data_IF_714398221644
#
_entry.id   IF_714398221644
#
_cell.length_a   1.000
_cell.length_b   1.000
_cell.length_c   1.000
_cell.angle_alpha   90.00
_cell.angle_beta   90.00
_cell.angle_gamma   90.00
#
_symmetry.space_group_name_H-M   'P 1'
#
loop_
_entity.id
_entity.type
_entity.pdbx_description
1 polymer ?
#
# COMPACT_ATOMS: atom_id res chain seq x y z
N UNK A 1 -3.52 -12.15 -5.70
CA UNK A 1 -3.47 -10.56 -5.22
C UNK A 1 -2.25 -10.04 -6.08
N UNK A 2 -1.03 -11.19 -5.59
CA UNK A 2 0.36 -11.27 -6.39
C UNK A 2 0.36 -10.72 -7.46
N UNK A 3 0.04 -11.20 -8.62
CA UNK A 3 -0.15 -10.70 -9.95
C UNK A 3 -0.48 -9.58 -10.47
N UNK A 4 -2.22 -9.55 -9.72
CA UNK A 4 -2.63 -8.13 -10.22
C UNK A 4 -1.79 -6.79 -9.65
N UNK A 5 -1.10 -7.16 -8.14
CA UNK A 5 -0.25 -6.10 -7.66
C UNK A 5 1.21 -5.72 -8.80
N UNK A 6 1.70 -7.55 -9.50
CA UNK A 6 2.88 -6.89 -9.98
C UNK A 6 2.00 -6.42 -11.43
N UNK A 7 0.95 -6.44 -11.99
CA UNK A 7 0.41 -6.06 -13.59
C UNK A 7 0.28 -4.47 -13.07
N UNK A 8 -0.12 -4.13 -12.16
CA UNK A 8 0.20 -2.62 -12.08
C UNK A 8 1.30 -2.16 -11.74
N UNK A 9 2.34 -2.59 -10.79
CA UNK A 9 3.31 -2.39 -11.02
C UNK A 9 4.54 -2.49 -12.10
N UNK A 10 3.85 -3.33 -13.92
CA UNK A 10 4.61 -3.67 -14.37
C UNK A 10 4.42 -2.47 -15.72
N UNK A 11 3.31 -1.75 -15.80
CA UNK A 11 3.00 -0.77 -16.82
C UNK A 11 3.54 0.71 -17.45
N UNK A 12 4.78 0.81 -16.16
CA UNK A 12 5.86 2.16 -16.48
C UNK A 12 6.61 1.80 -16.53
N UNK A 13 7.41 0.66 -16.25
CA UNK A 13 9.47 0.64 -15.51
C UNK A 13 9.35 -0.64 -16.26
N UNK A 14 10.12 -0.19 -17.25
CA UNK A 14 11.04 -1.57 -17.88
C UNK A 14 12.19 -2.21 -16.98
N UNK A 15 12.43 -3.30 -16.98
CA UNK A 15 13.29 -4.32 -15.89
C UNK A 15 13.04 -4.02 -14.63
N UNK A 16 12.04 -5.32 -14.04
CA UNK A 16 11.93 -4.69 -12.38
C UNK A 16 12.85 -5.79 -11.98
N UNK A 17 13.84 -5.55 -10.95
CA UNK A 17 14.33 -6.21 -9.26
C UNK A 17 13.57 -6.50 -8.61
N UNK A 18 12.88 -5.99 -8.80
CA UNK A 18 11.48 -6.05 -8.05
C UNK A 18 10.67 -7.27 -7.47
N UNK A 19 10.30 -8.01 -6.39
CA UNK A 19 9.42 -9.01 -6.04
C UNK A 19 7.88 -8.49 -5.20
N UNK A 20 7.50 -9.05 -5.09
CA UNK A 20 5.85 -8.83 -4.34
C UNK A 20 5.43 -10.08 -4.19
N UNK A 21 5.40 -9.85 -2.51
CA UNK A 21 4.46 -10.96 -1.87
C UNK A 21 3.30 -10.87 -1.08
N UNK A 22 2.30 -11.06 -0.95
CA UNK A 22 0.97 -10.19 -0.13
C UNK A 22 0.43 -11.50 0.58
N UNK A 23 0.40 -11.91 1.66
CA UNK A 23 -0.47 -12.46 2.44
C UNK A 23 -1.59 -12.22 2.70
N UNK A 24 -2.50 -12.96 3.68
CA UNK A 24 -3.77 -12.79 4.08
C UNK A 24 -4.13 -13.66 5.13
N UNK A 25 -4.78 -13.12 6.30
CA UNK A 25 -5.60 -14.61 7.47
C UNK A 25 -6.69 -13.37 8.05
N UNK A 26 -8.19 -13.73 8.24
CA UNK A 26 -9.35 -13.00 8.61
C UNK A 26 -9.29 -11.58 8.26
N UNK A 27 -9.51 -11.57 7.04
CA UNK A 27 -9.58 -10.32 6.17
C UNK A 27 -8.38 -8.81 6.91
N UNK A 28 -7.09 -9.89 7.58
CA UNK A 28 -5.52 -8.88 7.69
C UNK A 28 -4.96 -9.46 6.23
N UNK A 29 -3.98 -8.42 6.14
CA UNK A 29 -3.07 -8.17 4.82
C UNK A 29 -1.85 -7.70 5.29
N UNK A 30 -0.56 -8.78 4.87
CA UNK A 30 0.45 -8.10 4.61
C UNK A 30 0.92 -8.47 3.36
N UNK A 31 1.47 -6.74 2.68
CA UNK A 31 2.22 -6.65 1.12
C UNK A 31 3.58 -6.07 1.54
N UNK A 32 4.39 -7.17 1.28
CA UNK A 32 6.17 -7.15 0.73
C UNK A 32 6.43 -6.41 -0.30
N UNK A 33 7.16 -5.59 -0.59
CA UNK A 33 8.19 -5.63 -1.50
C UNK A 33 9.45 -5.67 -1.69
N UNK A 34 10.06 -6.55 -2.17
CA UNK A 34 11.17 -6.59 -2.47
C UNK A 34 12.57 -6.27 -3.61
N UNK A 35 13.39 -5.72 -3.61
CA UNK A 35 14.58 -6.03 -4.32
C UNK A 35 15.26 -7.81 -4.37
N UNK A 36 16.15 -7.68 -5.24
CA UNK A 36 16.94 -9.26 -5.12
C UNK A 36 17.71 -9.21 -3.84
N UNK A 37 17.69 -8.19 -3.17
CA UNK A 37 18.71 -8.18 -2.06
C UNK A 37 17.92 -8.82 -0.69
N UNK A 38 17.26 -7.35 -0.75
CA UNK A 38 16.03 -6.91 0.54
C UNK A 38 14.99 -6.76 0.15
N UNK A 39 14.39 -6.46 1.67
CA UNK A 39 13.15 -5.97 1.61
C UNK A 39 12.89 -4.43 1.89
N UNK A 40 12.43 -4.35 1.10
CA UNK A 40 12.07 -2.58 0.97
C UNK A 40 10.98 -1.93 1.63
N UNK A 41 9.37 -2.15 1.60
CA UNK A 41 8.63 -1.47 1.75
C UNK A 41 7.69 -2.91 2.53
N UNK A 42 6.85 -2.33 3.10
CA UNK A 42 5.60 -3.39 3.79
C UNK A 42 4.62 -2.43 4.20
N UNK A 43 3.29 -3.26 3.67
CA UNK A 43 2.01 -2.71 4.22
C UNK A 43 0.83 -3.57 4.72
N UNK A 44 0.65 -3.11 5.64
CA UNK A 44 -0.37 -4.29 6.64
C UNK A 44 -1.56 -3.41 6.73
N UNK A 45 -2.76 -4.03 6.45
CA UNK A 45 -3.89 -3.55 6.17
C UNK A 45 -4.88 -4.60 6.39
N UNK A 46 -6.42 -4.31 6.41
CA UNK A 46 -7.20 -4.64 6.89
C UNK A 46 -8.65 -4.48 6.45
N UNK A 47 -9.51 -5.18 5.67
CA UNK A 47 -10.48 -4.85 4.58
C UNK A 47 -12.00 -6.11 5.34
N UNK A 48 -12.64 -4.86 5.27
CA UNK A 48 -14.14 -5.21 6.08
C UNK A 48 -15.08 -4.97 5.43
N UNK A 49 -15.43 -5.98 4.03
CA UNK A 49 -16.53 -5.85 2.94
C UNK A 49 -15.69 -4.93 2.31
N UNK A 50 -16.42 -3.68 1.85
CA UNK A 50 -15.91 -2.88 0.81
C UNK A 50 -14.88 -2.02 1.30
N UNK A 51 -14.50 -2.12 2.14
CA UNK A 51 -13.59 -1.01 3.01
C UNK A 51 -12.50 -1.52 3.41
N UNK A 52 -11.19 -0.57 2.66
CA UNK A 52 -9.82 -0.75 3.44
C UNK A 52 -9.24 -0.16 4.30
N UNK A 53 -8.53 -0.63 5.38
CA UNK A 53 -7.90 0.48 6.37
C UNK A 53 -5.99 -0.11 6.05
N UNK A 54 -5.72 0.87 6.06
CA UNK A 54 -4.11 1.19 5.84
C UNK A 54 -4.00 1.12 7.29
N UNK A 55 -3.19 0.41 7.64
CA UNK A 55 -3.11 0.20 9.60
C UNK A 55 -1.75 0.72 9.48
N UNK A 56 -0.36 -0.07 8.89
CA UNK A 56 0.90 0.65 8.99
C UNK A 56 1.06 0.55 7.54
N UNK A 57 2.30 1.56 7.01
CA UNK A 57 3.29 1.48 6.10
C UNK A 57 4.40 1.78 6.91
N UNK A 58 5.40 1.08 5.72
CA UNK A 58 6.83 1.01 6.60
C UNK A 58 7.96 0.63 5.06
N UNK A 59 8.91 1.92 5.55
CA UNK A 59 10.23 1.29 4.08
C UNK A 59 11.35 0.82 5.17
N UNK A 60 12.17 0.27 4.40
CA UNK A 60 13.73 0.16 5.09
C UNK A 60 14.47 1.42 4.72
N UNK A 61 14.59 1.94 3.63
CA UNK A 61 15.42 2.96 2.65
C UNK A 61 16.56 2.50 1.65
N UNK A 62 16.44 1.65 1.57
CA UNK A 62 17.44 0.77 0.70
C UNK A 62 17.15 1.01 -0.73
N UNK A 63 16.27 1.45 -0.70
CA UNK A 63 15.81 2.15 -2.28
C UNK A 63 14.54 2.47 -2.20
N UNK A 64 14.46 3.73 -3.16
CA UNK A 64 13.56 5.26 -3.38
C UNK A 64 12.69 4.77 -4.30
N UNK A 65 11.64 5.48 -3.91
CA UNK A 65 10.50 5.95 -5.55
C UNK A 65 9.45 4.75 -5.54
N UNK A 66 9.59 3.33 -5.07
CA UNK A 66 8.90 2.54 -5.52
C UNK A 66 7.69 2.59 -4.29
N UNK A 67 7.66 2.98 -3.20
CA UNK A 67 6.46 2.82 -2.72
C UNK A 67 5.00 3.57 -2.69
N UNK A 68 5.03 5.04 -3.21
CA UNK A 68 4.06 5.76 -3.57
C UNK A 68 3.07 4.41 -4.54
N UNK A 69 3.56 3.74 -5.56
CA UNK A 69 2.89 2.93 -6.79
C UNK A 69 3.06 1.70 -6.07
N UNK A 70 3.93 1.46 -5.41
CA UNK A 70 3.40 -0.24 -4.13
C UNK A 70 2.12 0.00 -3.68
N UNK A 71 1.57 1.10 -3.10
CA UNK A 71 0.55 1.05 -1.79
C UNK A 71 -0.55 1.06 -3.08
N UNK A 72 -0.71 1.84 -4.15
CA UNK A 72 -1.68 2.22 -5.04
C UNK A 72 -1.85 0.69 -6.06
N UNK A 73 -0.68 0.26 -6.52
CA UNK A 73 -0.83 -1.32 -7.07
C UNK A 73 -1.54 -2.24 -5.89
N UNK A 74 -1.47 -2.17 -4.79
CA UNK A 74 -2.10 -3.18 -3.59
C UNK A 74 -3.68 -2.69 -3.64
N UNK A 75 -4.09 -0.53 -3.34
CA UNK A 75 -5.17 -0.85 -3.43
C UNK A 75 -5.96 -0.93 -4.32
N UNK A 76 -5.47 -0.86 -5.65
CA UNK A 76 -5.99 -1.30 -7.54
C UNK A 76 -6.40 -2.74 -7.02
N UNK A 77 -5.53 -3.81 -6.84
CA UNK A 77 -5.86 -4.97 -6.02
C UNK A 77 -6.89 -5.48 -5.22
N UNK A 78 -6.98 -4.95 -4.56
CA UNK A 78 -8.06 -4.45 -3.64
C UNK A 78 -9.46 -4.37 -3.79
N UNK A 79 -9.67 -3.19 -4.93
CA UNK A 79 -10.70 -2.38 -5.36
C UNK A 79 -11.56 -2.09 -4.40
N UNK A 80 -11.06 -1.37 -3.33
CA UNK A 80 -12.04 -1.00 -2.26
C UNK A 80 -13.25 0.10 -2.66
N UNK A 81 -13.91 0.37 -2.19
CA UNK A 81 -15.39 0.99 -2.31
C UNK A 81 -14.41 2.48 -1.81
N UNK A 82 -14.16 2.38 -0.14
CA UNK A 82 -13.40 3.19 0.92
C UNK A 82 -12.29 2.91 0.86
N UNK A 83 -10.67 3.86 1.16
CA UNK A 83 -10.16 3.76 2.16
C UNK A 83 -10.20 4.43 2.93
N UNK A 84 -8.82 3.95 3.85
CA UNK A 84 -8.86 4.92 4.69
C UNK A 84 -7.51 4.41 5.65
N UNK A 85 -6.26 5.79 5.91
CA UNK A 85 -5.65 5.51 7.14
C UNK A 85 -5.79 6.61 8.42
N UNK A 86 -5.22 6.14 8.91
CA UNK A 86 -4.82 7.52 10.34
C UNK A 86 -3.14 7.71 9.88
N UNK A 87 -3.09 9.05 9.14
CA UNK A 87 -1.94 9.75 8.77
C UNK A 87 -1.20 10.24 10.54
N UNK A 88 -0.58 9.19 10.62
CA UNK A 88 0.39 9.77 11.80
C UNK A 88 2.65 9.21 11.63
N UNK A 89 2.87 10.00 11.27
CA UNK A 89 4.83 9.50 11.65
C UNK A 89 5.46 9.21 12.67
N UNK A 90 5.96 7.73 12.45
CA UNK A 90 6.25 6.67 13.34
C UNK A 90 7.88 6.58 12.76
N UNK A 91 8.83 6.73 13.36
CA UNK A 91 10.71 6.08 12.91
C UNK A 91 9.89 4.87 12.35
N UNK A 92 9.18 3.89 12.76
CA UNK A 92 9.33 2.41 12.09
C UNK A 92 7.99 1.97 12.86
N UNK A 93 7.71 1.00 11.95
CA UNK A 93 5.86 0.52 12.10
C UNK A 93 6.18 -1.41 11.98
N UNK A 94 7.02 -1.49 11.22
CA UNK A 94 7.65 -3.12 10.59
C UNK A 94 8.68 -3.44 11.09
N UNK A 95 9.76 -2.12 10.21
CA UNK A 95 11.14 -2.92 9.69
C UNK A 95 11.89 -2.17 11.07
N UNK A 96 12.12 -2.66 12.14
CA UNK A 96 12.98 -2.40 13.77
C UNK A 96 14.40 -1.84 12.98
N UNK A 97 14.85 -1.11 13.55
CA UNK A 97 16.37 -0.57 12.79
C UNK A 97 16.50 0.29 12.02
N UNK A 98 15.50 0.66 11.05
CA UNK A 98 15.38 0.87 9.42
C UNK A 98 15.67 2.60 9.77
N UNK A 99 14.89 3.05 11.13
CA UNK A 99 15.49 4.57 11.35
C UNK A 99 16.73 4.93 11.60
N UNK A 100 17.31 4.10 11.59
CA UNK A 100 18.99 3.84 11.67
C UNK A 100 19.59 4.01 10.40
N UNK A 101 19.40 3.46 9.05
CA UNK A 101 19.39 3.76 7.82
C UNK A 101 19.35 5.64 7.96
N UNK A 102 20.58 6.45 7.00
CA UNK A 102 20.41 7.63 6.94
C UNK A 102 19.92 7.92 5.41
N UNK A 103 19.21 6.67 4.72
CA UNK A 103 18.42 6.93 3.32
C UNK A 103 16.90 6.89 3.72
N UNK A 104 16.31 6.28 5.03
CA UNK A 104 15.50 6.09 5.32
C UNK A 104 14.48 7.84 5.34
N UNK A 105 13.48 7.98 4.80
CA UNK A 105 13.74 9.50 5.01
C UNK A 105 11.76 9.10 5.73
N UNK A 106 11.70 9.81 7.00
CA UNK A 106 10.97 9.76 7.71
C UNK A 106 10.25 11.01 7.84
N UNK A 107 8.87 10.95 6.99
CA UNK A 107 7.84 12.26 6.94
C UNK A 107 7.38 12.88 8.30
N UNK A 108 7.40 14.12 8.32
CA UNK A 108 6.33 15.30 9.27
C UNK A 108 5.19 14.82 9.05
N UNK A 109 4.34 15.17 9.75
CA UNK A 109 2.74 15.29 9.69
C UNK A 109 2.15 15.66 8.55
N UNK A 110 2.54 16.99 8.48
CA UNK A 110 2.54 18.02 6.90
C UNK A 110 2.60 17.28 5.60
N UNK A 111 3.72 16.63 5.38
CA UNK A 111 4.14 15.58 4.72
C UNK A 111 3.37 14.41 4.20
N UNK A 112 3.71 13.96 5.28
CA UNK A 112 2.85 12.26 5.52
C UNK A 112 1.51 12.40 5.33
N UNK A 113 0.87 13.65 5.87
CA UNK A 113 -0.62 13.91 4.96
C UNK A 113 -1.08 14.14 3.37
N UNK A 114 -0.19 15.08 2.68
CA UNK A 114 0.06 15.55 1.43
C UNK A 114 0.34 13.90 0.68
N UNK A 115 0.98 13.55 1.16
CA UNK A 115 1.57 11.67 0.75
C UNK A 115 0.53 10.81 0.44
N UNK A 116 -0.28 11.10 1.91
CA UNK A 116 -1.67 10.19 1.79
C UNK A 116 -2.55 10.78 0.99
N UNK A 117 -2.67 12.37 1.03
CA UNK A 117 -4.17 12.75 -0.43
C UNK A 117 -3.68 12.53 -1.37
N UNK A 118 -1.99 12.64 -1.68
CA UNK A 118 -1.33 12.49 -3.31
C UNK A 118 -1.90 11.24 -3.58
N UNK A 119 -1.84 10.07 -2.83
CA UNK A 119 -1.79 8.81 -3.37
C UNK A 119 -3.51 8.22 -3.21
N UNK A 120 -4.78 8.86 -2.13
CA UNK A 120 -5.68 8.43 -2.88
C UNK A 120 -6.38 9.88 -3.63
N UNK A 121 -6.20 10.75 -4.41
CA UNK A 121 -6.31 11.40 -5.62
C UNK A 121 -6.15 11.01 -6.50
N UNK A 122 -5.09 9.81 -6.53
CA UNK A 122 -4.85 9.15 -7.94
C UNK A 122 -5.55 7.96 -8.13
N UNK A 123 -6.68 7.07 -7.03
CA UNK A 123 -7.24 6.25 -7.45
C UNK A 123 -8.69 6.81 -6.70
N UNK A 124 -9.35 7.89 -6.47
CA UNK A 124 -10.51 8.00 -5.58
C UNK A 124 -11.46 9.24 -6.80
N UNK A 125 -12.46 9.28 -6.78
CA UNK A 125 -12.87 10.69 -7.10
C UNK A 125 -12.98 11.53 -6.02
N UNK A 126 -13.03 11.11 -4.67
CA UNK A 126 -13.53 12.18 -3.49
C UNK A 126 -12.29 11.79 -2.59
N UNK A 127 -11.62 12.77 -1.93
CA UNK A 127 -11.00 12.61 -0.78
C UNK A 127 -11.40 13.21 0.09
N UNK A 128 -11.35 12.68 1.36
CA UNK A 128 -12.00 13.51 2.64
C UNK A 128 -10.50 13.42 3.95
N UNK A 129 -10.50 14.49 4.17
CA UNK A 129 -9.64 14.63 5.49
C UNK A 129 -10.12 15.12 6.66
N UNK A 130 -10.03 14.70 7.85
CA UNK A 130 -10.35 15.14 8.92
C UNK A 130 -9.13 15.36 9.62
N UNK A 131 -8.61 16.64 10.29
CA UNK A 131 -7.18 16.63 10.71
C UNK A 131 -7.74 18.46 11.72
N UNK A 132 -6.62 18.38 12.54
CA UNK A 132 -6.33 19.69 13.15
C UNK A 132 -5.68 20.66 12.25
N UNK A 133 -4.82 20.17 11.38
CA UNK A 133 -4.05 20.83 10.46
C UNK A 133 -4.19 20.86 8.48
N UNK A 134 -5.78 20.87 8.47
CA UNK A 134 -6.18 21.17 7.56
C UNK A 134 -7.55 21.71 7.22
N UNK A 135 -7.70 22.92 6.19
CA UNK A 135 -8.97 23.53 6.24
C UNK A 135 -9.86 23.33 5.46
N UNK A 136 -10.07 21.87 4.88
CA UNK A 136 -11.60 21.55 4.34
C UNK A 136 -11.42 20.18 5.29
N UNK A 137 -11.89 20.10 6.32
CA UNK A 137 -12.20 19.22 7.07
C UNK A 137 -13.36 18.54 6.82
N UNK A 138 -13.39 17.08 6.44
CA UNK A 138 -14.29 16.57 6.14
C UNK A 138 -15.02 14.71 6.01
N UNK A 139 -15.71 14.00 5.68
CA UNK A 139 -15.64 12.48 5.86
C UNK A 139 -17.17 12.20 5.40
N UNK A 140 -16.90 11.03 4.75
CA UNK A 140 -17.29 10.13 3.55
C UNK A 140 -18.63 9.55 4.41
N UNK A 141 -19.46 9.90 5.36
CA UNK A 141 -20.59 9.16 6.24
C UNK A 141 -21.31 10.21 6.12
N UNK A 142 -23.02 9.54 6.09
CA UNK A 142 -23.92 9.94 6.16
C UNK A 142 -24.66 9.76 7.91
N UNK A 143 -24.17 8.96 8.34
CA UNK A 143 -24.62 8.16 9.39
C UNK A 143 -23.51 7.35 10.24
N UNK A 144 -23.85 7.11 11.59
CA UNK A 144 -23.14 6.50 12.65
C UNK A 144 -22.77 4.59 12.33
N UNK A 145 -24.06 3.94 11.54
CA UNK A 145 -23.96 2.85 11.10
C UNK A 145 -23.03 2.81 9.85
N UNK A 146 -22.96 4.04 9.16
CA UNK A 146 -21.84 3.91 7.86
C UNK A 146 -20.00 3.37 8.50
N UNK A 147 -19.86 4.13 9.69
CA UNK A 147 -18.44 4.04 10.16
C UNK A 147 -18.40 2.71 10.59
N UNK A 148 -16.90 2.46 10.00
CA UNK A 148 -15.91 1.24 10.42
C UNK A 148 -15.16 1.77 11.10
N UNK A 149 -14.97 0.82 12.51
CA UNK A 149 -13.85 0.80 13.63
C UNK A 149 -13.23 -0.09 13.11
N UNK A 150 -11.77 0.10 12.64
CA UNK A 150 -10.86 -1.05 12.44
C UNK A 150 -10.04 -1.35 13.76
N UNK A 151 -9.18 -2.13 13.62
CA UNK A 151 -8.55 -2.23 14.86
C UNK A 151 -7.24 -1.31 14.83
N UNK A 152 -7.11 -1.06 15.97
CA UNK A 152 -6.11 0.31 16.45
C UNK A 152 -6.31 1.50 16.34
N UNK A 153 -7.56 1.75 15.26
CA UNK A 153 -8.57 3.05 14.92
C UNK A 153 -8.59 3.90 16.01
N UNK A 154 -8.57 5.29 15.69
CA UNK A 154 -8.78 5.98 16.85
C UNK A 154 -10.44 5.73 17.06
N UNK A 155 -11.00 5.94 15.67
CA UNK A 155 -12.57 5.57 16.06
C UNK A 155 -13.18 4.38 17.17
N UNK A 156 -12.07 3.42 16.76
CA UNK A 156 -12.63 2.36 18.04
C UNK A 156 -12.36 2.37 19.31
N UNK A 157 -11.28 3.04 19.46
CA UNK A 157 -11.00 3.55 20.88
C UNK A 157 -11.85 4.59 21.87
N UNK A 158 -12.64 5.47 20.39
CA UNK A 158 -13.85 6.57 21.14
C UNK A 158 -15.22 6.23 21.08
N UNK A 159 -15.66 5.09 20.56
CA UNK A 159 -16.69 4.28 20.00
C UNK A 159 -17.10 3.64 20.63
N UNK A 160 -16.47 2.82 21.93
CA UNK A 160 -16.94 2.14 23.44
C UNK A 160 -17.12 3.21 24.45
N UNK A 161 -16.58 4.72 24.37
CA UNK A 161 -17.49 5.31 25.58
C UNK A 161 -18.11 6.48 24.70
N UNK A 162 -18.80 6.42 23.47
CA UNK A 162 -19.06 7.77 23.12
C UNK A 162 -20.46 7.60 23.32
N UNK A 163 -21.77 8.67 23.42
CA UNK A 163 -23.02 8.22 22.80
C UNK A 163 -23.31 9.92 22.69
N UNK A 164 -23.02 10.23 21.48
CA UNK A 164 -23.25 11.21 20.36
C UNK A 164 -23.26 10.87 19.06
N UNK A 165 -23.72 11.99 18.12
CA UNK A 165 -24.22 11.64 16.45
C UNK A 165 -22.77 11.46 16.22
N UNK A 166 -22.97 11.38 14.48
CA UNK A 166 -21.93 11.26 13.93
C UNK A 166 -20.49 12.54 13.67
N UNK A 167 -21.45 13.85 13.49
CA UNK A 167 -20.60 14.70 13.56
C UNK A 167 -19.89 15.13 15.47
N UNK A 168 -20.34 15.19 16.31
CA UNK A 168 -19.71 15.02 17.69
C UNK A 168 -18.98 13.98 17.68
N UNK A 169 -19.14 12.94 17.13
CA UNK A 169 -17.74 11.71 16.99
C UNK A 169 -17.07 12.67 16.24
N UNK A 170 -16.61 12.77 15.45
CA UNK A 170 -15.40 13.61 14.39
C UNK A 170 -15.18 14.23 15.25
N UNK A 171 -16.00 15.52 15.57
CA UNK A 171 -15.27 16.89 16.49
C UNK A 171 -14.25 15.98 17.41
N UNK A 172 -14.75 15.00 18.28
CA UNK A 172 -14.33 14.92 19.84
C UNK A 172 -13.08 13.84 19.16
N UNK A 173 -13.03 13.35 18.14
CA UNK A 173 -11.63 12.90 17.54
C UNK A 173 -10.52 13.63 17.54
N UNK A 174 -10.61 15.03 17.32
CA UNK A 174 -9.77 16.34 16.87
C UNK A 174 -9.09 16.41 18.73
N UNK A 175 -9.94 16.02 19.32
CA UNK A 175 -9.45 16.53 21.04
C UNK A 175 -8.17 15.44 21.69
N UNK A 176 -8.66 14.62 20.84
CA UNK A 176 -7.62 13.15 21.38
C UNK A 176 -5.80 13.53 20.69
N UNK A 177 -5.28 13.24 21.91
CA UNK A 177 -3.96 13.57 21.97
C UNK A 177 -3.39 12.88 20.59
N UNK A 178 -3.55 11.61 19.98
CA UNK A 178 -3.20 10.76 18.65
C UNK A 178 -3.85 12.25 17.60
N UNK A 179 -4.71 13.19 17.33
CA UNK A 179 -4.68 14.27 16.63
C UNK A 179 -4.22 15.37 16.81
N UNK A 180 -3.02 15.02 17.85
CA UNK A 180 -2.21 16.45 17.90
C UNK A 180 -1.27 16.32 16.54
N UNK A 181 -1.11 15.46 15.87
CA UNK A 181 0.04 15.18 15.01
C UNK A 181 -0.43 13.78 13.99
N UNK A 182 -1.65 13.99 13.63
CA UNK A 182 -2.24 13.19 13.46
C UNK A 182 -3.63 13.54 12.27
N UNK A 183 -4.13 12.62 11.28
CA UNK A 183 -5.31 12.61 10.54
C UNK A 183 -5.70 11.64 10.24
N UNK A 184 -7.15 11.40 10.07
CA UNK A 184 -7.87 10.74 9.17
C UNK A 184 -7.78 11.27 7.84
N UNK A 185 -7.11 10.54 6.81
CA UNK A 185 -7.79 10.31 5.10
C UNK A 185 -8.45 9.29 4.41
N UNK A 186 -9.24 9.81 4.14
CA UNK A 186 -10.30 8.56 3.21
C UNK A 186 -10.55 9.31 1.38
N UNK A 187 -10.39 7.85 0.98
CA UNK A 187 -10.61 8.20 -0.54
C UNK A 187 -11.88 7.12 -0.44
N UNK A 188 -12.88 7.74 -1.58
CA UNK A 188 -13.94 7.13 -1.85
C UNK A 188 -14.32 7.00 -3.34
N UNK A 189 -14.11 6.04 -3.96
CA UNK A 189 -14.76 5.39 -5.71
C UNK A 189 -16.46 5.68 -5.38
N UNK A 190 -16.72 6.99 -6.87
CA UNK A 190 -18.36 6.20 -7.27
C UNK A 190 -18.93 5.62 -7.85
N UNK A 191 -17.60 4.74 -8.08
CA UNK A 191 -18.12 3.00 -9.00
C UNK A 191 -18.50 2.79 -7.76
N UNK A 192 -19.68 1.79 -8.04
CA UNK A 192 -20.17 0.56 -7.26
C UNK A 192 -19.29 -0.67 -7.77
N UNK A 193 -17.82 -0.60 -8.17
CA UNK A 193 -16.55 -1.14 -8.29
C UNK A 193 -17.70 -3.08 -7.42
N UNK A 194 -17.60 -4.40 -8.32
CA UNK A 194 -17.74 -5.56 -7.22
C UNK A 194 -16.25 -5.45 -6.61
N UNK A 195 -16.18 -5.90 -5.52
CA UNK A 195 -15.00 -5.59 -5.03
C UNK A 195 -14.41 -6.98 -5.35
N UNK A 196 -13.31 -6.84 -5.95
CA UNK A 196 -12.54 -7.99 -6.58
C UNK A 196 -12.39 -8.95 -5.39
N UNK A 197 -12.79 -10.42 -5.84
CA UNK A 197 -12.03 -11.40 -4.94
C UNK A 197 -10.80 -11.57 -5.83
N UNK A 198 -9.89 -11.56 -4.78
CA UNK A 198 -7.99 -11.20 -5.27
C UNK A 198 -7.96 -12.54 -4.26
N UNK A 199 -7.42 -13.64 -4.76
CA UNK A 199 -6.44 -14.44 -3.66
C UNK A 199 -5.48 -14.45 -3.55
N UNK A 200 -4.64 -13.83 -2.42
CA UNK A 200 -3.73 -13.82 -1.91
C UNK A 200 -3.23 -15.26 -1.04
N UNK A 201 -1.80 -15.25 -0.21
CA UNK A 201 -1.67 -16.06 0.16
C UNK A 201 -1.76 -16.47 1.25
N UNK A 202 -2.45 -17.25 1.97
CA UNK A 202 -2.36 -17.56 3.50
C UNK A 202 -1.71 -17.90 3.66
N UNK A 203 -1.67 -16.93 5.59
CA UNK A 203 -0.41 -16.98 5.88
C UNK A 203 -0.33 -16.92 7.21
N UNK A 204 0.23 -16.77 8.48
CA UNK A 204 0.13 -15.64 9.36
C UNK A 204 0.70 -15.04 9.84
N UNK A 205 0.08 -13.56 9.38
CA UNK A 205 0.25 -12.06 8.85
C UNK A 205 0.70 -11.76 10.78
N UNK A 206 0.20 -12.37 11.28
CA UNK A 206 0.49 -11.71 13.14
C UNK A 206 2.13 -12.33 13.22
N UNK A 207 2.68 -13.26 13.01
CA UNK A 207 3.87 -14.23 13.03
C UNK A 207 4.50 -13.49 12.58
N UNK A 208 4.27 -13.11 11.06
CA UNK A 208 5.09 -12.57 9.80
C UNK A 208 5.53 -11.22 10.70
N UNK A 209 4.58 -10.10 11.07
CA UNK A 209 5.10 -8.96 11.80
C UNK A 209 5.50 -8.87 12.52
N UNK A 210 5.72 -9.69 13.28
CA UNK A 210 6.09 -10.02 14.79
C UNK A 210 7.65 -9.92 14.62
N UNK A 211 7.70 -10.97 13.64
CA UNK A 211 9.38 -11.60 12.90
C UNK A 211 10.27 -10.28 12.53
N UNK A 212 9.14 -9.61 12.01
CA UNK A 212 9.70 -8.50 10.92
C UNK A 212 10.34 -7.56 11.82
N UNK A 213 9.29 -7.18 13.31
CA UNK A 213 9.59 -6.74 14.38
C UNK A 213 10.70 -6.71 15.06
N UNK A 214 11.11 -7.77 14.60
CA UNK A 214 12.35 -8.47 16.15
C UNK A 214 13.32 -8.24 14.77
N UNK A 215 13.33 -8.44 13.63
CA UNK A 215 14.77 -8.33 12.80
C UNK A 215 15.35 -7.23 12.79
N UNK A 216 16.01 -6.85 12.28
CA UNK A 216 17.32 -5.70 12.49
C UNK A 216 17.46 -5.17 11.12
N UNK A 217 17.06 -3.79 10.35
CA UNK A 217 17.31 -3.53 9.15
C UNK A 217 18.14 -1.84 9.15
N UNK A 218 18.92 -2.34 10.53
CA UNK A 218 20.12 -1.24 10.57
C UNK A 218 21.28 -0.41 9.52
N UNK A 219 21.29 -1.68 9.19
CA UNK A 219 22.31 -1.78 8.24
C UNK A 219 22.41 -2.54 6.73
N UNK A 220 22.75 -2.14 5.72
CA UNK A 220 22.85 -2.85 4.52
C UNK A 220 22.61 -4.26 4.82
N UNK A 221 23.97 -4.40 5.45
CA UNK A 221 24.68 -6.23 5.48
C UNK A 221 23.15 -7.02 6.47
N UNK A 222 23.09 -6.21 7.41
CA UNK A 222 22.14 -6.81 8.44
C UNK A 222 20.46 -6.55 7.82
N UNK A 223 19.83 -5.37 7.28
CA UNK A 223 18.62 -6.09 6.28
C UNK A 223 19.11 -7.12 5.16
N UNK A 224 20.12 -7.42 5.02
CA UNK A 224 20.19 -8.42 3.41
C UNK A 224 19.78 -9.80 4.33
N UNK A 225 20.36 -9.92 6.24
CA UNK A 225 20.96 -11.42 6.65
C UNK A 225 18.84 -11.39 6.79
N UNK A 226 18.29 -10.45 7.51
CA UNK A 226 17.27 -10.97 8.20
C UNK A 226 16.05 -10.58 6.88
N UNK A 227 16.46 -10.26 5.79
CA UNK A 227 15.56 -10.17 4.67
C UNK A 227 15.58 -11.74 4.37
N UNK A 228 16.79 -12.65 4.18
CA UNK A 228 17.13 -13.90 4.13
C UNK A 228 16.14 -14.84 4.99
N UNK A 229 16.40 -14.31 6.20
CA UNK A 229 16.00 -15.14 7.27
C UNK A 229 14.48 -15.19 7.43
N UNK A 230 14.41 -14.46 7.20
CA UNK A 230 12.47 -14.11 6.96
C UNK A 230 12.06 -14.83 5.58
N UNK A 231 12.50 -14.81 4.69
CA UNK A 231 12.45 -15.76 3.50
C UNK A 231 12.57 -16.83 4.02
N UNK A 232 13.44 -17.61 4.28
CA UNK A 232 14.15 -19.28 5.08
C UNK A 232 12.63 -19.38 5.91
N UNK A 233 12.50 -18.52 6.88
CA UNK A 233 11.34 -19.23 7.90
C UNK A 233 10.24 -18.81 7.77
N UNK A 234 9.73 -18.20 6.19
CA UNK A 234 8.39 -18.97 5.82
C UNK A 234 8.37 -19.59 4.68
N UNK A 235 9.43 -19.87 4.13
CA UNK A 235 9.43 -21.04 2.72
C UNK A 235 8.85 -20.15 1.73
N UNK A 236 9.45 -18.66 1.62
CA UNK A 236 9.44 -18.01 0.46
C UNK A 236 9.57 -17.71 -1.00
N UNK A 237 9.03 -18.27 -2.17
CA UNK A 237 9.98 -18.45 -3.68
C UNK A 237 9.55 -17.13 -4.08
N UNK A 238 10.25 -16.21 -4.16
CA UNK A 238 9.55 -14.82 -4.58
C UNK A 238 10.23 -14.89 -5.96
N UNK A 239 9.12 -14.44 -6.43
CA UNK A 239 9.07 -13.80 -8.40
C UNK A 239 9.17 -12.83 -8.53
N UNK A 240 10.53 -12.54 -9.05
CA UNK A 240 10.60 -10.98 -9.93
C UNK A 240 9.91 -10.91 -10.92
N UNK A 241 9.95 -9.76 -11.04
CA UNK A 241 9.29 -9.17 -12.45
C UNK A 241 9.91 -9.64 -13.93
N UNK A 242 9.48 -10.38 -14.56
CA UNK A 242 10.33 -10.82 -16.10
C UNK A 242 10.34 -9.15 -16.60
N UNK A 243 11.55 -9.14 -17.31
CA UNK A 243 11.95 -7.85 -18.17
C UNK A 243 10.91 -8.00 -19.39
N UNK A 244 10.20 -7.19 -19.85
CA UNK A 244 9.86 -7.36 -21.04
C UNK A 244 10.98 -6.62 -21.65
N UNK A 245 11.73 -7.43 -22.55
CA UNK A 245 12.37 -6.68 -24.04
C UNK A 245 11.41 -6.06 -24.74
N UNK A 246 11.30 -4.33 -24.41
CA UNK A 246 10.72 -3.85 -25.90
C UNK A 246 11.55 -4.13 -26.64
N UNK A 247 11.69 -4.95 -27.65
CA UNK A 247 12.01 -4.88 -29.00
C UNK A 247 11.84 -3.45 -29.76
N UNK A 248 12.64 -2.73 -29.48
CA UNK A 248 12.95 -1.42 -30.65
C UNK A 248 12.69 -1.82 -31.71
N UNK A 249 11.53 -1.03 -32.32
CA UNK A 249 11.76 -1.43 -33.99
C UNK A 249 12.54 -0.55 -34.33
N UNK A 250 13.54 -1.65 -35.14
CA UNK A 250 14.74 -1.22 -35.75
C UNK A 250 13.85 -0.07 -37.29
N UNK A 251 14.73 1.21 -36.73
CA UNK A 251 14.42 1.77 -38.09
C UNK A 251 14.98 1.70 -39.37
N UNK A 252 13.93 1.53 -39.95
CA UNK A 252 14.08 1.40 -42.05
C UNK A 252 15.28 0.48 -42.23
N UNK A 253 14.36 -0.65 -42.84
CA UNK A 253 14.50 -1.32 -44.45
C UNK A 253 13.46 -0.98 -45.26
N UNK A 254 13.38 -0.23 -46.05
CA UNK A 254 12.31 -0.52 -47.54
C UNK A 254 12.58 -2.18 -48.03
N UNK A 255 11.39 -2.53 -47.91
CA UNK A 255 11.60 -3.75 -48.92
C UNK A 255 10.10 -4.08 -49.74
N UNK A 256 10.25 -3.48 -50.73
CA UNK A 256 8.87 -3.52 -52.00
C UNK A 256 8.65 -5.39 -51.61
N UNK A 257 7.54 -5.73 -51.69
CA UNK A 257 7.09 -6.93 -52.70
C UNK A 257 6.21 -6.56 -53.28
N UNK A 258 6.52 -6.98 -54.47
CA UNK A 258 5.77 -6.97 -55.29
C UNK A 258 5.17 -8.46 -55.47
N UNK A 259 3.53 -8.44 -55.64
CA UNK A 259 2.53 -9.19 -55.99
C UNK A 259 2.82 -9.47 -57.42
N UNK A 260 3.11 -10.94 -58.21
CA UNK A 260 2.62 -11.52 -59.13
C UNK A 260 2.25 -12.29 -58.60
N UNK A 261 0.97 -12.28 -60.15
CA UNK A 261 -0.41 -12.94 -59.91
C UNK A 261 -0.03 -14.46 -60.68
N UNK A 262 -0.60 -15.76 -59.67
CA UNK A 262 -0.34 -16.88 -60.06
C UNK A 262 -1.71 -17.31 -61.18
N UNK A 263 -1.31 -17.44 -62.45
CA UNK A 263 -2.40 -18.19 -63.54
C UNK A 263 -2.57 -19.63 -62.86
N UNK A 264 -4.05 -19.53 -62.50
CA UNK A 264 -4.70 -21.14 -62.40
C UNK A 264 -4.84 -21.66 -63.53
N UNK A 265 -4.84 -22.60 -64.38
CA UNK A 265 -4.82 -23.40 -65.71
C UNK A 265 -6.50 -23.66 -65.77
#
# INVERSE_FOLDING_TARGET
MNLEIKKHMKSLCGESSLGVQAFMVDERYLCLLFNREVLLAGVSLQKIGDRVYIKNIDTTGYERGHTKRFIISVLKALSPKISCCFSTPKREYIFNGSSSNKEKRILSPGNLLEYWVGIFENLYSNVYVWSNHYENISYPFKSMDEVVCFEDDPKEKLKKHFKGGLKEMFTALLCRPDFTNGSLVYGQSWKNGRAGEVEATVGDVGEMEAMLRSLDFSTISKARKSTKEFICRFGLSIEYFQAQRTLEPKKHEHAYTVLKPIKKV
#
